data_IF_821506508216
#
_entry.id   IF_821506508216
#
_cell.length_a   1.000
_cell.length_b   1.000
_cell.length_c   1.000
_cell.angle_alpha   90.00
_cell.angle_beta   90.00
_cell.angle_gamma   90.00
#
_symmetry.space_group_name_H-M   'P 1'
#
loop_
_entity.id
_entity.type
_entity.pdbx_description
1 polymer ?
#
# COMPACT_ATOMS: atom_id res chain seq x y z
N UNK A 1 -23.29 -18.37 -20.97
CA UNK A 1 -23.44 -18.11 -19.49
C UNK A 1 -23.96 -16.41 -19.89
N UNK A 2 -25.39 -15.77 -19.71
CA UNK A 2 -25.53 -14.42 -19.50
C UNK A 2 -24.82 -14.04 -18.98
N UNK A 3 -23.72 -13.09 -19.50
CA UNK A 3 -23.43 -11.73 -18.85
C UNK A 3 -24.44 -10.86 -18.25
N UNK A 4 -24.30 -10.36 -16.98
CA UNK A 4 -25.21 -9.82 -16.78
C UNK A 4 -24.69 -8.40 -16.75
N UNK A 5 -25.25 -7.55 -17.49
CA UNK A 5 -24.97 -6.87 -18.21
C UNK A 5 -25.53 -5.01 -17.05
N UNK A 6 -26.00 -5.64 -16.21
CA UNK A 6 -26.87 -4.69 -15.21
C UNK A 6 -26.53 -4.86 -13.67
N UNK A 7 -26.28 -4.69 -13.15
CA UNK A 7 -26.43 -4.20 -11.27
C UNK A 7 -27.17 -4.56 -10.78
N UNK A 8 -27.41 -5.19 -9.53
CA UNK A 8 -28.79 -5.38 -9.13
C UNK A 8 -30.54 -4.06 -8.79
N UNK A 9 -29.45 -3.18 -9.08
CA UNK A 9 -30.19 -1.79 -9.27
C UNK A 9 -30.50 -1.65 -10.40
N UNK A 10 -30.34 -1.75 -11.63
CA UNK A 10 -30.58 -2.02 -12.94
C UNK A 10 -29.52 -0.91 -13.79
N UNK A 11 -28.16 -0.43 -13.03
CA UNK A 11 -27.50 0.28 -14.28
C UNK A 11 -26.24 -0.47 -14.52
N UNK A 12 -25.81 0.22 -15.77
CA UNK A 12 -24.91 -1.00 -16.41
C UNK A 12 -23.80 -1.67 -16.04
N UNK A 13 -23.01 -2.72 -15.47
CA UNK A 13 -22.25 -3.18 -14.47
C UNK A 13 -21.19 -2.75 -16.17
N UNK A 14 -20.06 -2.32 -16.13
CA UNK A 14 -18.87 -2.49 -17.09
C UNK A 14 -18.24 -3.79 -17.58
N UNK A 15 -18.35 -3.94 -18.32
CA UNK A 15 -17.52 -5.09 -18.68
C UNK A 15 -15.91 -5.83 -18.13
N UNK A 16 -14.93 -4.62 -18.11
CA UNK A 16 -14.18 -4.27 -17.52
C UNK A 16 -13.54 -4.29 -15.72
N UNK A 17 -15.25 -4.44 -15.43
CA UNK A 17 -14.98 -3.73 -13.95
C UNK A 17 -14.90 -5.04 -13.07
N UNK A 18 -13.44 -5.35 -12.15
CA UNK A 18 -13.16 -5.88 -10.88
C UNK A 18 -11.99 -6.58 -12.18
N UNK A 19 -11.63 -6.82 -13.12
CA UNK A 19 -10.64 -7.60 -14.43
C UNK A 19 -9.68 -7.31 -13.89
N UNK A 20 -9.08 -5.87 -13.55
CA UNK A 20 -8.04 -5.78 -13.87
C UNK A 20 -7.49 -6.08 -11.65
N UNK A 21 -8.07 -6.17 -10.79
CA UNK A 21 -8.02 -6.41 -9.59
C UNK A 21 -7.87 -8.23 -9.56
N UNK A 22 -8.85 -8.32 -10.49
CA UNK A 22 -8.70 -10.25 -11.05
C UNK A 22 -7.74 -10.89 -11.21
N UNK A 23 -7.02 -9.91 -12.66
CA UNK A 23 -5.82 -10.01 -12.61
C UNK A 23 -4.71 -10.20 -11.83
N UNK A 24 -5.09 -8.97 -11.31
CA UNK A 24 -3.48 -8.54 -10.02
C UNK A 24 -3.58 -9.73 -9.49
N UNK A 25 -4.94 -10.35 -8.50
CA UNK A 25 -4.63 -11.43 -7.73
C UNK A 25 -4.19 -12.75 -8.23
N UNK A 26 -4.61 -13.10 -9.39
CA UNK A 26 -3.83 -14.30 -10.16
C UNK A 26 -2.48 -14.42 -10.37
N UNK A 27 -1.37 -13.00 -10.13
CA UNK A 27 -0.31 -12.81 -10.46
C UNK A 27 -0.05 -12.25 -9.01
N UNK A 28 -0.39 -11.98 -7.78
CA UNK A 28 0.21 -11.49 -7.04
C UNK A 28 -0.01 -12.78 -5.81
N UNK A 29 -1.14 -12.98 -5.46
CA UNK A 29 -1.19 -14.68 -4.92
C UNK A 29 -0.14 -15.78 -5.82
N UNK A 30 -0.01 -16.28 -6.37
CA UNK A 30 1.42 -17.31 -6.80
C UNK A 30 2.71 -16.69 -6.71
N UNK A 31 2.82 -15.56 -6.86
CA UNK A 31 3.94 -14.71 -6.23
C UNK A 31 4.42 -14.72 -5.11
N UNK A 32 3.24 -14.40 -3.73
CA UNK A 32 3.41 -14.49 -3.02
C UNK A 32 3.81 -15.40 -1.95
N UNK A 33 3.11 -16.77 -3.04
CA UNK A 33 3.26 -18.53 -2.21
C UNK A 33 4.88 -18.63 -2.74
N UNK A 34 5.05 -18.51 -3.72
CA UNK A 34 6.60 -18.91 -4.41
C UNK A 34 7.68 -18.58 -3.42
N UNK A 35 7.33 -16.87 -3.22
CA UNK A 35 8.76 -16.40 -2.30
C UNK A 35 8.99 -16.28 -0.62
N UNK A 36 7.15 -17.18 0.02
CA UNK A 36 6.62 -16.90 1.12
C UNK A 36 7.85 -16.97 1.63
N UNK A 37 8.84 -18.20 1.68
CA UNK A 37 10.03 -18.31 2.41
C UNK A 37 11.21 -17.68 2.69
N UNK A 38 11.44 -16.43 2.31
CA UNK A 38 12.26 -15.43 1.44
C UNK A 38 11.99 -14.29 1.32
N UNK A 39 10.77 -14.42 1.76
CA UNK A 39 10.34 -12.70 2.15
C UNK A 39 10.57 -11.82 3.07
N UNK A 40 11.11 -10.94 3.68
CA UNK A 40 11.31 -10.13 4.57
C UNK A 40 9.85 -10.00 5.56
N UNK A 41 10.28 -10.11 6.77
CA UNK A 41 9.50 -10.10 7.98
C UNK A 41 8.45 -8.39 7.83
N UNK A 42 9.51 -7.89 7.41
CA UNK A 42 8.57 -6.63 7.71
C UNK A 42 7.37 -6.48 6.21
N UNK A 43 8.02 -7.25 5.28
CA UNK A 43 6.90 -6.72 3.85
C UNK A 43 5.84 -7.79 4.48
N UNK A 44 5.54 -8.68 4.70
CA UNK A 44 4.39 -9.49 4.52
C UNK A 44 3.38 -9.59 5.02
N UNK A 45 3.44 -8.33 6.14
CA UNK A 45 1.71 -7.83 6.44
C UNK A 45 0.94 -7.10 5.36
N UNK A 46 2.00 -6.23 4.92
CA UNK A 46 1.57 -5.41 3.57
C UNK A 46 1.43 -6.39 2.63
N UNK A 47 2.24 -7.07 1.92
CA UNK A 47 1.69 -8.29 0.83
C UNK A 47 0.19 -8.61 1.16
N UNK A 48 0.08 -9.48 2.21
CA UNK A 48 -0.86 -9.99 2.73
C UNK A 48 -2.54 -8.87 2.11
N UNK A 49 -2.32 -7.68 3.12
CA UNK A 49 -3.52 -6.75 2.97
C UNK A 49 -3.38 -6.69 1.34
N UNK A 50 -2.57 -6.29 0.40
CA UNK A 50 -2.80 -5.94 -0.68
C UNK A 50 -3.50 -7.26 -1.67
N UNK A 51 -2.89 -8.31 -1.69
CA UNK A 51 -3.50 -9.42 -1.72
C UNK A 51 -5.39 -9.93 -1.27
N UNK A 52 -5.15 -9.53 0.20
CA UNK A 52 -6.52 -9.56 0.72
C UNK A 52 -7.66 -9.02 -0.26
N UNK A 53 -7.44 -7.19 -0.54
CA UNK A 53 -7.67 -6.14 -0.82
C UNK A 53 -7.91 -6.41 -2.78
N UNK A 54 -7.13 -6.96 -2.81
CA UNK A 54 -7.60 -7.40 -4.92
C UNK A 54 -8.11 -8.70 -4.31
N UNK A 55 -8.39 -9.36 -3.82
CA UNK A 55 -9.63 -10.62 -4.06
C UNK A 55 -10.93 -10.18 -3.10
N UNK A 56 -10.82 -9.72 -2.65
CA UNK A 56 -12.44 -8.76 -2.71
C UNK A 56 -12.75 -7.69 -3.35
N UNK A 57 -12.29 -6.82 -3.89
CA UNK A 57 -12.25 -6.22 -5.18
C UNK A 57 -12.92 -7.07 -6.09
N UNK A 58 -11.92 -8.20 -6.22
CA UNK A 58 -11.92 -8.56 -7.68
C UNK A 58 -13.92 -9.77 -7.27
N UNK A 59 -13.56 -9.94 -6.76
CA UNK A 59 -14.98 -11.27 -6.18
C UNK A 59 -16.26 -10.12 -5.98
N UNK A 60 -16.24 -8.83 -5.37
CA UNK A 60 -17.30 -8.11 -5.42
C UNK A 60 -17.42 -7.95 -6.76
N UNK A 61 -16.92 -7.58 -7.53
CA UNK A 61 -17.15 -6.89 -9.06
C UNK A 61 -17.30 -7.82 -10.03
N UNK A 62 -16.85 -9.12 -10.04
CA UNK A 62 -16.28 -10.15 -10.94
C UNK A 62 -18.18 -10.92 -10.67
N UNK A 63 -17.78 -11.43 -9.29
CA UNK A 63 -18.80 -12.29 -9.04
C UNK A 63 -20.17 -12.00 -9.56
N UNK A 64 -21.50 -12.49 -9.65
CA UNK A 64 -22.60 -11.80 -9.53
C UNK A 64 -23.95 -12.65 -8.71
N UNK A 65 -23.15 -11.85 -7.30
CA UNK A 65 -24.07 -12.40 -6.13
C UNK A 65 -25.18 -12.10 -6.19
N UNK A 66 -26.16 -13.36 -5.54
CA UNK A 66 -27.84 -13.52 -5.48
C UNK A 66 -27.97 -12.67 -4.27
N UNK A 67 -27.14 -13.09 -3.24
CA UNK A 67 -27.44 -12.15 -2.00
C UNK A 67 -26.98 -11.18 -1.76
N UNK A 68 -28.19 -10.22 -1.37
CA UNK A 68 -27.81 -8.92 -1.40
C UNK A 68 -26.81 -8.70 0.32
N UNK A 69 -27.18 -9.57 1.06
CA UNK A 69 -27.04 -9.31 2.68
C UNK A 69 -24.80 -9.82 2.10
N UNK A 70 -24.87 -10.55 1.25
CA UNK A 70 -23.13 -11.10 1.05
C UNK A 70 -22.57 -10.49 -0.02
N UNK A 71 -23.05 -9.82 -0.77
CA UNK A 71 -22.62 -8.70 -1.48
C UNK A 71 -22.42 -7.56 -0.49
N UNK A 72 -23.09 -6.83 0.30
CA UNK A 72 -22.88 -5.36 1.01
C UNK A 72 -21.25 -5.93 2.00
N UNK A 73 -21.27 -7.46 2.76
CA UNK A 73 -20.34 -8.14 3.31
C UNK A 73 -18.84 -7.44 2.67
N UNK A 74 -19.02 -8.37 1.24
CA UNK A 74 -18.17 -7.79 0.30
C UNK A 74 -17.52 -6.81 0.22
N UNK A 75 -18.53 -5.79 -0.25
CA UNK A 75 -18.36 -4.65 -0.44
C UNK A 75 -17.38 -4.04 0.39
N UNK A 76 -18.23 -3.86 2.13
CA UNK A 76 -17.46 -3.64 3.20
C UNK A 76 -15.96 -4.26 3.16
N UNK A 77 -15.63 -5.77 3.22
CA UNK A 77 -14.82 -6.23 3.09
C UNK A 77 -13.41 -5.47 1.97
N UNK A 78 -14.04 -5.21 1.12
CA UNK A 78 -13.28 -4.68 -0.38
C UNK A 78 -12.83 -3.30 0.39
N UNK A 79 -13.89 -1.95 0.93
CA UNK A 79 -13.59 -0.82 1.82
C UNK A 79 -12.32 -1.38 2.65
N UNK A 80 -12.51 -2.18 3.58
CA UNK A 80 -11.62 -1.96 4.88
C UNK A 80 -10.42 -3.12 4.48
N UNK A 81 -9.75 -3.44 3.16
CA UNK A 81 -8.91 -4.26 2.94
C UNK A 81 -7.86 -2.87 2.73
N UNK A 82 -8.15 -1.74 1.79
CA UNK A 82 -7.08 -0.59 1.91
C UNK A 82 -6.93 -0.43 3.07
N UNK A 83 -7.85 0.26 4.39
CA UNK A 83 -7.41 0.03 5.76
C UNK A 83 -6.06 -0.93 6.22
N UNK A 84 -6.32 -2.38 5.89
CA UNK A 84 -5.45 -3.41 6.21
C UNK A 84 -4.05 -3.33 5.38
N UNK A 85 -4.25 -2.88 4.21
CA UNK A 85 -2.95 -1.99 2.98
C UNK A 85 -2.46 -1.07 4.24
N UNK A 86 -2.69 0.12 4.75
CA UNK A 86 -2.22 0.73 5.54
C UNK A 86 -1.80 0.78 6.91
N UNK A 87 -2.50 -0.36 7.58
CA UNK A 87 -1.77 -1.29 8.58
C UNK A 87 -0.92 -1.86 8.47
N UNK A 88 -0.87 -2.46 7.19
CA UNK A 88 0.25 -3.68 7.39
C UNK A 88 1.61 -3.03 6.48
N UNK A 89 1.30 -2.01 5.94
CA UNK A 89 2.16 -1.18 5.67
C UNK A 89 3.20 -0.38 6.21
N UNK A 90 2.15 0.24 7.13
CA UNK A 90 2.57 1.62 8.44
C UNK A 90 3.04 1.21 9.62
N UNK A 91 2.31 0.32 9.87
CA UNK A 91 2.10 -0.31 11.44
C UNK A 91 3.22 -1.97 11.30
N UNK A 92 2.47 -2.47 10.12
CA UNK A 92 3.22 -3.74 10.10
C UNK A 92 4.58 -3.76 9.97
N UNK A 93 5.01 -3.43 8.37
CA UNK A 93 6.49 -3.32 8.24
C UNK A 93 7.82 -3.02 9.05
N UNK A 94 7.49 -1.35 9.55
CA UNK A 94 7.95 -0.77 10.38
C UNK A 94 8.47 -0.88 11.67
N UNK A 95 7.65 -1.55 12.27
CA UNK A 95 7.62 -1.73 13.62
C UNK A 95 8.62 -3.58 13.53
N UNK A 96 8.00 -3.97 12.14
CA UNK A 96 8.88 -5.43 12.28
C UNK A 96 9.93 -5.63 12.00
N UNK A 97 10.74 -4.47 11.63
CA UNK A 97 12.55 -4.08 11.48
C UNK A 97 13.05 -4.73 12.91
N UNK A 98 14.11 -5.09 12.34
CA UNK A 98 14.66 -5.90 13.52
C UNK A 98 15.78 -5.10 14.40
N UNK A 99 16.04 -3.53 13.52
CA UNK A 99 16.69 -2.42 14.25
C UNK A 99 15.79 -1.86 14.98
N UNK A 100 15.87 -1.57 16.52
CA UNK A 100 15.37 -0.82 17.06
C UNK A 100 15.05 0.68 17.20
N UNK A 101 16.01 0.93 16.37
CA UNK A 101 16.38 2.61 16.15
C UNK A 101 15.95 2.99 15.32
N UNK A 102 15.82 2.27 13.82
CA UNK A 102 14.99 2.71 12.78
C UNK A 102 13.63 1.83 12.49
N UNK A 103 13.36 1.64 14.04
CA UNK A 103 11.66 2.00 14.36
C UNK A 103 10.93 3.52 14.19
N UNK A 104 9.76 3.35 13.64
CA UNK A 104 9.35 4.65 14.00
C UNK A 104 8.09 4.67 15.67
N UNK A 105 8.53 5.26 16.66
CA UNK A 105 7.74 5.56 17.22
C UNK A 105 6.41 5.00 17.53
N UNK A 106 5.91 3.82 18.48
CA UNK A 106 5.11 3.08 18.69
C UNK A 106 3.86 4.21 18.12
N UNK A 107 3.82 5.28 19.54
CA UNK A 107 3.08 6.46 19.25
C UNK A 107 2.43 6.32 17.86
N UNK A 108 3.36 6.77 17.18
CA UNK A 108 3.03 7.59 15.65
C UNK A 108 2.36 5.96 14.83
N UNK A 109 3.16 4.79 14.86
CA UNK A 109 2.71 3.58 14.39
C UNK A 109 0.91 3.22 14.57
N UNK A 110 0.89 3.82 15.98
CA UNK A 110 -0.56 3.49 16.17
C UNK A 110 -1.52 4.56 15.64
N UNK A 111 -1.13 5.49 15.69
CA UNK A 111 -2.11 6.64 14.77
C UNK A 111 -1.81 6.34 13.48
N UNK A 112 -0.92 5.85 12.61
CA UNK A 112 -0.90 5.57 11.34
C UNK A 112 -2.19 4.74 11.54
N UNK A 113 -2.64 3.51 11.82
CA UNK A 113 -3.51 2.76 12.23
C UNK A 113 -4.90 2.82 12.77
N UNK A 114 -4.91 3.51 13.88
CA UNK A 114 -5.63 4.26 14.86
C UNK A 114 -6.96 5.30 14.29
N UNK A 115 -6.49 6.22 13.57
CA UNK A 115 -6.70 7.14 12.38
C UNK A 115 -7.64 6.94 11.80
N UNK A 116 -7.35 6.33 10.51
CA UNK A 116 -7.89 6.04 9.24
C UNK A 116 -8.89 5.22 9.68
N UNK A 117 -8.60 4.40 10.99
CA UNK A 117 -9.71 3.49 11.02
C UNK A 117 -11.32 4.11 11.87
N UNK A 118 -11.08 4.75 12.80
CA UNK A 118 -11.86 5.85 13.58
C UNK A 118 -12.41 6.68 12.54
N UNK A 119 -11.96 7.30 11.05
CA UNK A 119 -12.26 7.76 10.27
C UNK A 119 -13.24 7.25 9.64
N UNK A 120 -13.03 5.86 8.96
CA UNK A 120 -13.37 4.75 8.54
C UNK A 120 -15.21 4.44 9.35
N UNK A 121 -14.81 3.88 10.43
CA UNK A 121 -15.46 3.67 10.94
C UNK A 121 -16.75 5.06 10.92
N UNK A 122 -16.51 6.53 11.46
CA UNK A 122 -17.26 7.25 11.52
C UNK A 122 -17.88 7.71 10.13
N UNK A 123 -16.92 7.60 8.84
CA UNK A 123 -17.41 7.69 7.65
C UNK A 123 -18.64 6.62 7.47
N UNK A 124 -18.94 5.23 7.67
CA UNK A 124 -19.68 4.01 7.74
C UNK A 124 -20.92 4.57 8.08
N UNK A 125 -20.55 4.96 9.82
CA UNK A 125 -21.73 4.97 10.77
C UNK A 125 -22.32 6.53 10.10
N UNK A 126 -22.32 7.59 9.46
CA UNK A 126 -22.81 8.87 9.52
C UNK A 126 -22.90 9.30 8.03
N UNK A 127 -22.70 8.21 7.47
CA UNK A 127 -22.74 7.96 5.49
C UNK A 127 -22.13 8.71 4.57
N UNK A 128 -20.66 9.78 5.06
CA UNK A 128 -19.58 10.19 4.81
C UNK A 128 -18.77 9.21 4.19
N UNK A 129 -19.08 8.43 2.87
CA UNK A 129 -18.38 7.62 2.27
C UNK A 129 -16.88 7.84 1.88
N UNK A 130 -16.86 9.27 1.26
CA UNK A 130 -15.04 9.78 1.23
C UNK A 130 -14.26 10.05 2.18
N UNK A 131 -14.64 10.04 4.16
CA UNK A 131 -13.94 10.40 4.46
C UNK A 131 -12.79 9.26 4.94
N UNK A 132 -12.93 7.94 4.65
CA UNK A 132 -12.48 6.45 4.80
C UNK A 132 -10.79 7.22 4.10
N UNK A 133 -10.81 7.73 3.09
CA UNK A 133 -9.73 8.04 2.16
C UNK A 133 -8.70 9.46 2.66
N UNK A 134 -9.66 10.35 3.43
CA UNK A 134 -8.71 11.07 4.55
C UNK A 134 -8.10 10.56 5.64
N UNK A 135 -8.32 9.15 6.18
CA UNK A 135 -7.85 8.58 6.67
C UNK A 135 -6.25 7.54 6.04
N UNK A 136 -6.76 7.20 5.18
CA UNK A 136 -5.10 6.25 4.28
C UNK A 136 -4.22 7.95 3.73
N UNK A 137 -5.22 9.02 3.59
CA UNK A 137 -3.81 10.28 3.56
C UNK A 137 -3.21 10.70 4.95
N UNK A 138 -3.38 10.49 5.80
CA UNK A 138 -2.26 10.77 7.09
C UNK A 138 -1.98 9.62 7.42
N UNK A 139 -2.23 8.54 6.82
CA UNK A 139 -1.45 7.44 7.38
C UNK A 139 0.02 7.74 6.50
N UNK A 140 -0.10 7.83 5.17
CA UNK A 140 0.72 8.18 3.87
C UNK A 140 1.62 9.21 4.40
N UNK A 141 1.00 10.11 4.55
CA UNK A 141 1.69 11.38 5.20
C UNK A 141 2.50 11.47 6.07
N UNK A 142 2.05 10.75 7.12
CA UNK A 142 2.58 10.80 8.37
C UNK A 142 4.59 9.84 8.22
N UNK A 143 4.26 8.52 7.97
CA UNK A 143 5.10 7.70 7.02
C UNK A 143 6.05 8.59 6.30
N UNK A 144 5.42 8.87 4.91
CA UNK A 144 6.34 9.85 4.23
C UNK A 144 7.22 11.01 4.89
N UNK A 145 6.23 11.92 5.71
CA UNK A 145 7.00 12.84 6.83
C UNK A 145 8.14 12.50 7.48
N UNK A 146 7.79 10.69 8.26
CA UNK A 146 8.92 10.07 9.08
C UNK A 146 10.24 9.74 8.48
N UNK A 147 9.88 9.19 7.58
CA UNK A 147 11.37 9.22 6.24
C UNK A 147 12.06 10.31 5.63
N UNK A 148 11.56 11.66 5.16
CA UNK A 148 12.03 12.47 5.32
C UNK A 148 13.17 12.92 6.43
N UNK A 149 12.63 12.75 7.74
CA UNK A 149 13.13 13.13 9.07
C UNK A 149 14.13 11.89 9.51
N UNK A 150 14.13 11.45 8.52
CA UNK A 150 15.60 10.00 9.01
C UNK A 150 16.16 9.87 7.49
N UNK A 151 16.52 10.70 6.50
CA UNK A 151 17.16 10.07 5.33
C UNK A 151 18.21 9.26 5.86
N UNK A 152 17.67 7.96 5.01
CA UNK A 152 18.80 6.64 4.74
C UNK A 152 19.88 7.20 3.93
N UNK A 153 20.76 7.36 4.64
CA UNK A 153 21.86 7.44 4.26
C UNK A 153 22.28 8.75 2.70
N UNK A 154 23.57 9.29 3.08
CA UNK A 154 24.20 10.40 2.41
C UNK A 154 23.99 10.14 0.56
N UNK A 155 23.79 8.97 0.29
CA UNK A 155 23.96 8.71 -1.51
C UNK A 155 22.45 8.12 -1.86
N UNK A 156 21.79 8.02 -1.51
CA UNK A 156 20.73 7.15 -1.76
C UNK A 156 19.33 7.77 -1.06
N UNK A 157 19.31 9.00 -1.07
CA UNK A 157 18.74 9.69 -0.10
C UNK A 157 17.09 9.70 -0.21
N UNK A 158 16.68 9.01 -1.29
CA UNK A 158 15.19 9.93 -1.58
C UNK A 158 15.00 8.54 -2.56
N UNK A 159 15.01 7.11 -2.59
CA UNK A 159 14.62 6.38 -2.92
C UNK A 159 13.55 6.33 -2.20
N UNK A 160 13.24 5.81 -1.09
CA UNK A 160 11.99 5.70 -0.13
C UNK A 160 10.74 6.76 -0.40
N UNK A 161 11.38 7.99 -0.06
CA UNK A 161 10.40 9.43 -0.32
C UNK A 161 9.99 9.72 -2.19
N UNK A 162 10.58 9.11 -2.96
CA UNK A 162 9.97 9.11 -4.12
C UNK A 162 8.96 8.12 -3.92
N UNK A 163 8.99 6.70 -3.88
CA UNK A 163 7.87 5.31 -4.02
C UNK A 163 6.79 6.04 -3.44
N UNK A 164 7.32 6.67 -1.78
CA UNK A 164 6.12 7.05 -0.90
C UNK A 164 5.25 7.98 -1.90
N UNK A 165 5.67 9.09 -2.10
CA UNK A 165 5.24 9.87 -3.14
C UNK A 165 4.39 9.65 -4.18
N UNK A 166 5.15 8.73 -4.75
CA UNK A 166 4.50 7.64 -6.77
C UNK A 166 3.64 7.26 -5.78
N UNK A 167 2.75 6.63 -4.74
CA UNK A 167 2.20 5.83 -3.96
C UNK A 167 1.05 6.83 -3.76
N UNK A 168 1.21 8.06 -2.97
CA UNK A 168 0.47 8.96 -2.74
C UNK A 168 0.00 9.77 -3.93
N UNK A 169 0.05 10.07 -5.08
CA UNK A 169 -0.10 10.33 -6.28
C UNK A 169 -0.86 9.92 -7.13
N UNK A 170 -0.32 8.16 -7.48
CA UNK A 170 -1.12 7.31 -7.50
C UNK A 170 -2.39 7.06 -7.06
N UNK A 171 -2.44 6.77 -5.99
CA UNK A 171 -3.63 6.46 -4.89
C UNK A 171 -4.74 8.04 -4.98
N UNK A 172 -4.09 9.04 -4.86
CA UNK A 172 -5.10 10.48 -4.41
C UNK A 172 -5.38 10.22 -6.21
N UNK A 173 -4.39 10.34 -7.34
CA UNK A 173 -5.71 10.64 -8.51
C UNK A 173 -6.92 9.60 -8.62
N UNK A 174 -6.35 8.26 -8.37
CA UNK A 174 -7.25 7.45 -8.65
C UNK A 174 -8.70 7.50 -7.48
N UNK A 175 -8.28 7.89 -6.27
CA UNK A 175 -9.06 8.07 -5.69
C UNK A 175 -10.40 9.26 -5.92
N UNK A 176 -9.47 10.52 -6.32
CA UNK A 176 -9.95 11.83 -7.14
C UNK A 176 -11.07 11.35 -8.03
N UNK A 177 -10.80 10.83 -8.97
CA UNK A 177 -11.70 9.99 -9.97
C UNK A 177 -12.78 9.82 -9.58
N UNK A 178 -12.61 8.99 -8.48
CA UNK A 178 -13.24 7.68 -8.00
C UNK A 178 -14.51 8.77 -7.32
N UNK A 179 -14.14 9.97 -6.38
CA UNK A 179 -15.25 10.96 -5.42
C UNK A 179 -15.96 11.97 -6.84
N UNK A 180 -14.95 11.98 -7.49
CA UNK A 180 -15.44 13.21 -8.44
C UNK A 180 -16.22 12.36 -9.63
N UNK A 181 -16.07 11.12 -10.24
CA UNK A 181 -16.76 10.60 -10.86
C UNK A 181 -16.48 11.28 -12.32
N UNK A 182 -15.08 11.71 -12.36
CA UNK A 182 -14.74 12.53 -13.41
C UNK A 182 -14.35 11.26 -15.05
N UNK A 183 -15.32 11.79 -16.07
CA UNK A 183 -15.01 11.40 -17.17
C UNK A 183 -16.68 10.26 -17.07
N UNK A 184 -16.96 10.32 -15.97
CA UNK A 184 -18.31 9.12 -15.67
C UNK A 184 -18.52 8.17 -16.15
N UNK A 185 -19.61 7.26 -16.41
CA UNK A 185 -19.19 5.72 -16.46
C UNK A 185 -19.79 5.65 -18.11
N UNK A 186 -18.63 5.33 -18.44
CA UNK A 186 -18.73 4.49 -20.17
C UNK A 186 -19.08 3.01 -20.19
N UNK A 187 -19.59 2.52 -21.51
CA UNK A 187 -19.85 1.33 -21.20
C UNK A 187 -18.95 0.05 -21.08
N UNK A 188 -17.21 0.27 -21.36
CA UNK A 188 -16.58 -0.62 -20.84
C UNK A 188 -15.39 -0.18 -20.03
N UNK A 189 -14.90 1.21 -20.29
CA UNK A 189 -14.14 1.68 -19.09
C UNK A 189 -14.32 3.30 -18.93
N UNK A 190 -14.83 3.35 -17.29
CA UNK A 190 -15.08 4.53 -17.34
C UNK A 190 -14.37 5.14 -15.23
N UNK A 191 -14.54 6.13 -14.76
CA UNK A 191 -13.46 6.46 -13.51
C UNK A 191 -13.26 5.36 -12.90
N UNK A 192 -14.01 4.32 -12.81
CA UNK A 192 -14.02 3.62 -11.61
C UNK A 192 -12.64 1.76 -12.07
N UNK A 193 -12.87 1.88 -13.39
CA UNK A 193 -11.87 1.19 -14.02
C UNK A 193 -10.55 2.44 -14.17
N UNK A 194 -10.37 3.40 -13.78
CA UNK A 194 -8.86 4.15 -13.60
C UNK A 194 -8.62 4.22 -12.49
N UNK A 195 -10.07 4.19 -11.60
CA UNK A 195 -9.02 3.89 -9.84
C UNK A 195 -8.74 2.83 -9.35
N UNK A 196 -9.39 1.99 -10.34
CA UNK A 196 -8.58 0.46 -9.96
C UNK A 196 -7.42 0.52 -10.57
N UNK A 197 -7.40 0.88 -11.80
CA UNK A 197 -5.49 0.86 -12.74
C UNK A 197 -4.53 1.72 -11.78
N UNK A 198 -4.90 2.75 -11.04
CA UNK A 198 -4.36 3.75 -10.26
C UNK A 198 -4.18 3.01 -8.93
N UNK A 199 -5.25 1.87 -8.73
CA UNK A 199 -4.62 1.84 -7.41
C UNK A 199 -3.87 1.10 -7.01
N UNK A 200 -3.74 -0.15 -8.01
CA UNK A 200 -3.72 -1.31 -8.09
C UNK A 200 -1.82 -0.60 -9.00
N UNK A 201 -1.86 0.09 -9.27
CA UNK A 201 0.10 0.70 -9.69
C UNK A 201 0.28 1.07 -8.31
N UNK A 202 -0.41 1.72 -7.87
CA UNK A 202 0.33 2.38 -5.88
C UNK A 202 0.16 0.99 -5.15
N UNK A 203 -0.03 0.15 -5.25
CA UNK A 203 -0.14 -1.45 -4.84
C UNK A 203 1.30 -2.00 -4.97
N UNK A 204 1.08 -1.87 -6.12
CA UNK A 204 2.94 -2.67 -7.01
C UNK A 204 3.80 -1.24 -6.07
N UNK A 205 4.18 -0.60 -6.49
CA UNK A 205 4.89 1.13 -5.93
C UNK A 205 5.29 0.51 -4.16
N UNK A 206 3.75 0.54 -3.62
CA UNK A 206 4.07 0.19 -2.42
C UNK A 206 4.84 -1.28 -1.91
N UNK A 207 4.66 -2.73 -2.42
CA UNK A 207 5.15 -3.23 -1.90
C UNK A 207 6.58 -3.77 -2.64
N UNK A 208 6.81 -2.99 -3.94
CA UNK A 208 8.31 -2.54 -4.23
C UNK A 208 8.30 -1.60 -2.95
N UNK A 209 8.39 -0.49 -2.48
CA UNK A 209 8.92 0.27 -1.33
C UNK A 209 8.96 -0.94 0.05
N UNK A 210 8.02 -1.88 0.46
CA UNK A 210 8.55 -2.69 1.44
C UNK A 210 9.00 -3.53 1.41
N UNK A 211 9.53 -4.45 -0.20
CA UNK A 211 10.93 -4.88 0.01
C UNK A 211 12.02 -4.40 -0.05
N UNK A 212 12.22 -3.22 -0.37
CA UNK A 212 12.93 -2.42 -0.71
C UNK A 212 13.67 -1.96 0.74
N UNK A 213 12.65 -1.50 1.89
CA UNK A 213 12.88 -1.01 2.96
C UNK A 213 13.42 -2.18 4.00
N UNK A 214 13.16 -3.22 3.54
CA UNK A 214 14.05 -4.40 4.35
C UNK A 214 15.50 -4.39 3.89
N UNK A 215 15.82 -4.48 2.69
CA UNK A 215 17.33 -4.07 2.41
C UNK A 215 17.75 -3.04 2.90
N UNK A 216 17.63 -2.13 2.83
CA UNK A 216 17.85 -0.59 3.12
C UNK A 216 17.83 -1.03 4.54
N UNK A 217 16.87 -1.50 5.76
CA UNK A 217 17.35 -1.05 7.03
C UNK A 217 18.98 -1.19 7.60
N UNK A 218 19.36 -2.78 7.06
CA UNK A 218 20.72 -3.48 7.36
C UNK A 218 21.15 -1.94 7.13
N UNK A 219 21.14 -1.44 6.13
CA UNK A 219 22.37 -0.55 5.90
C UNK A 219 22.40 0.51 6.27
N UNK A 220 21.14 0.97 6.84
CA UNK A 220 21.02 2.69 7.27
C UNK A 220 20.94 2.56 8.87
N UNK A 221 20.89 1.19 9.89
CA UNK A 221 21.04 1.39 10.76
C UNK A 221 22.52 0.89 11.79
N UNK A 222 23.19 0.54 10.62
CA UNK A 222 25.07 0.71 10.63
C UNK A 222 25.44 1.40 10.42
N UNK A 223 25.06 2.75 9.81
CA UNK A 223 25.82 4.10 9.88
C UNK A 223 25.43 5.50 11.18
N UNK A 224 23.96 4.66 11.62
CA UNK A 224 24.43 5.68 12.99
C UNK A 224 24.69 5.07 14.01
N UNK A 225 24.98 3.35 14.36
CA UNK A 225 26.27 2.80 15.46
C UNK A 225 27.86 3.54 14.68
N UNK A 226 27.94 3.35 13.84
CA UNK A 226 29.16 4.11 13.34
C UNK A 226 29.71 5.28 13.68
N UNK A 227 28.43 6.11 13.48
CA UNK A 227 29.12 7.27 13.96
C UNK A 227 28.88 8.02 15.30
N UNK A 228 28.46 6.95 16.02
CA UNK A 228 28.78 7.23 18.07
C UNK A 228 30.01 6.53 17.57
N UNK A 229 30.59 5.96 17.46
CA UNK A 229 31.82 5.06 17.33
C UNK A 229 33.01 5.57 16.51
N UNK A 230 32.86 6.73 15.81
CA UNK A 230 33.64 7.54 14.91
C UNK A 230 33.92 9.03 15.69
N UNK A 231 32.83 8.85 16.71
CA UNK A 231 33.43 9.85 17.36
C UNK A 231 34.57 9.72 18.82
N UNK A 232 35.35 8.25 18.99
CA UNK A 232 35.85 7.16 19.65
C UNK A 232 36.59 6.62 18.89
N UNK A 233 36.77 6.78 17.73
CA UNK A 233 38.05 5.93 16.73
C UNK A 233 38.19 7.03 15.71
N UNK A 234 38.82 8.13 16.28
CA UNK A 234 39.50 8.98 14.94
C UNK A 234 41.28 8.09 15.41
N UNK A 235 41.14 6.20 15.01
CA UNK A 235 42.40 6.24 14.29
C UNK A 235 42.22 4.86 13.60
N UNK A 236 42.61 4.65 12.53
CA UNK A 236 42.81 3.69 11.74
C UNK A 236 42.42 3.59 10.18
N UNK A 237 43.24 3.56 8.96
CA UNK A 237 43.21 3.77 7.39
C UNK A 237 42.72 3.20 6.98
N UNK A 238 41.30 3.75 5.86
CA UNK A 238 41.07 2.82 5.07
C UNK A 238 41.22 2.64 3.76
N UNK A 239 41.84 1.73 3.33
CA UNK A 239 41.94 1.18 2.12
C UNK A 239 40.95 1.21 1.28
N UNK A 240 40.47 1.83 0.18
CA UNK A 240 39.82 1.97 -0.92
C UNK A 240 39.32 0.31 -1.94
N UNK A 241 38.18 0.08 -1.73
CA UNK A 241 38.01 -0.85 -3.06
C UNK A 241 36.55 -0.12 -3.56
N UNK A 242 36.72 -0.15 -4.88
CA UNK A 242 35.01 0.04 -5.83
C UNK A 242 34.87 -0.99 -6.33
N UNK A 243 33.22 -1.20 -6.57
CA UNK A 243 32.94 -2.19 -7.47
C UNK A 243 31.52 -1.61 -8.46
N UNK A 244 31.98 -1.05 -9.33
CA UNK A 244 30.90 -0.83 -10.51
C UNK A 244 31.27 -1.94 -11.43
N UNK A 245 30.37 -2.45 -12.29
CA UNK A 245 30.30 -3.27 -13.23
C UNK A 245 29.35 -4.72 -12.86
N UNK A 246 29.13 -5.35 -12.86
CA UNK A 246 28.50 -5.66 -14.65
C UNK A 246 26.83 -5.27 -14.90
N UNK A 247 26.12 -4.59 -16.39
CA UNK A 247 25.90 -5.30 -17.18
C UNK A 247 24.59 -6.12 -16.91
#
# INVERSE_FOLDING_TARGET
>A
MPFHKEYADGTPRPLLRGWLHGISTCVAIPLLCNYWSILPLPAIPGLLAICFTLSMSSLVHLVPWKSTVLLEVLTRLDKSGILAICAGSFFGGPQLLENISCKPPLAMAIGTVAIPLSLSTLGVACGMGPIIFVGCAVAFFSTTGWYIQHPALPDDNYTFVIHSAVCIVLYGVGLSLYVSQIGGQTKYWGYHEWMHLLVTLSFIVNARGLLLMTEYNDKICMTSSIANDDLNMQSVEKPWFSWWALE
#
